data_IF_460381958889
#
_entry.id   IF_460381958889
#
_cell.length_a   1.000
_cell.length_b   1.000
_cell.length_c   1.000
_cell.angle_alpha   90.00
_cell.angle_beta   90.00
_cell.angle_gamma   90.00
#
_symmetry.space_group_name_H-M   'P 1'
#
loop_
_entity.id
_entity.type
_entity.pdbx_description
1 polymer ?
#
# COMPACT_ATOMS: atom_id res chain seq x y z
N UNK A 1 15.12 17.10 -8.00
CA UNK A 1 14.14 18.26 -7.72
C UNK A 1 13.20 17.53 -8.88
N UNK A 2 13.30 16.78 -10.18
CA UNK A 2 12.34 16.35 -11.36
C UNK A 2 11.88 15.08 -10.62
N UNK A 3 11.88 14.12 -9.65
CA UNK A 3 11.48 13.33 -9.29
C UNK A 3 10.34 13.14 -8.59
N UNK A 4 10.54 14.12 -7.57
CA UNK A 4 9.36 14.86 -6.43
C UNK A 4 8.12 15.46 -7.30
N UNK A 5 7.83 15.88 -8.33
CA UNK A 5 7.23 16.41 -9.23
C UNK A 5 6.49 15.28 -9.90
N UNK A 6 7.10 13.95 -10.73
CA UNK A 6 6.41 13.06 -11.18
C UNK A 6 5.34 12.80 -10.07
N UNK A 7 6.10 12.01 -9.19
CA UNK A 7 5.47 11.19 -7.45
C UNK A 7 4.23 11.93 -7.30
N UNK A 8 4.12 13.37 -7.30
CA UNK A 8 2.98 14.31 -6.80
C UNK A 8 1.76 14.16 -7.67
N UNK A 9 2.50 14.65 -9.14
CA UNK A 9 1.26 14.36 -10.15
C UNK A 9 0.32 12.75 -10.60
N UNK A 10 1.36 11.83 -10.13
CA UNK A 10 0.73 10.59 -9.99
C UNK A 10 0.22 10.27 -9.26
N UNK A 11 0.33 10.76 -7.77
CA UNK A 11 -0.75 10.32 -6.69
C UNK A 11 -1.98 11.64 -7.12
N UNK A 12 -1.82 12.88 -7.55
CA UNK A 12 -2.67 13.28 -7.96
C UNK A 12 -3.65 13.57 -9.16
N UNK A 13 -3.31 12.37 -9.57
CA UNK A 13 -3.59 11.76 -10.93
C UNK A 13 -4.78 10.67 -10.44
N UNK A 14 -4.36 9.59 -9.61
CA UNK A 14 -4.49 8.58 -9.07
C UNK A 14 -5.63 8.88 -8.09
N UNK A 15 -5.93 9.93 -7.20
CA UNK A 15 -6.80 10.85 -6.47
C UNK A 15 -7.65 11.55 -7.28
N UNK A 16 -7.78 12.01 -8.36
CA UNK A 16 -8.27 12.69 -9.57
C UNK A 16 -9.16 11.54 -10.08
N UNK A 17 -8.43 10.19 -10.42
CA UNK A 17 -9.15 9.34 -11.03
C UNK A 17 -10.44 8.66 -9.31
N UNK A 18 -10.10 8.23 -8.37
CA UNK A 18 -10.69 7.54 -7.48
C UNK A 18 -11.93 8.52 -7.24
N UNK A 19 -11.83 10.05 -7.59
CA UNK A 19 -12.84 10.82 -7.64
C UNK A 19 -14.05 11.24 -8.03
N UNK A 20 -13.13 10.59 -9.45
CA UNK A 20 -14.61 10.22 -10.67
C UNK A 20 -15.29 8.85 -10.65
N UNK A 21 -15.02 8.25 -9.83
CA UNK A 21 -15.55 6.88 -10.30
C UNK A 21 -16.89 6.83 -9.33
N UNK A 22 -17.95 6.45 -10.21
CA UNK A 22 -19.35 6.17 -9.66
C UNK A 22 -19.55 5.51 -7.66
N UNK A 23 -19.64 6.15 -7.37
CA UNK A 23 -19.89 5.55 -5.71
C UNK A 23 -20.56 4.05 -5.39
N UNK A 24 -19.45 3.33 -5.14
CA UNK A 24 -19.40 1.89 -4.62
C UNK A 24 -21.04 2.31 -3.46
N UNK A 25 -21.98 1.18 -3.51
CA UNK A 25 -22.72 1.04 -2.60
C UNK A 25 -22.39 1.20 -1.06
N UNK A 26 -22.16 2.58 -0.32
CA UNK A 26 -21.22 2.49 0.76
C UNK A 26 -20.30 3.46 -0.03
N UNK A 27 -19.74 4.53 1.61
CA UNK A 27 -18.53 5.42 0.74
C UNK A 27 -17.56 5.03 0.44
N UNK A 28 -17.08 4.05 0.23
CA UNK A 28 -15.82 3.23 -0.45
C UNK A 28 -14.16 4.29 0.20
N UNK A 29 -14.26 4.76 1.15
CA UNK A 29 -13.39 5.24 1.72
C UNK A 29 -12.84 4.59 2.97
N UNK A 30 -11.22 4.39 3.16
CA UNK A 30 -10.87 4.16 4.24
C UNK A 30 -9.46 4.93 4.64
N UNK A 31 -8.83 5.16 5.62
CA UNK A 31 -7.99 5.43 6.01
C UNK A 31 -7.41 4.70 7.40
N UNK A 32 -5.85 4.95 7.55
CA UNK A 32 -5.20 4.17 8.71
C UNK A 32 -3.79 4.62 8.71
N UNK A 33 -3.29 4.06 9.63
CA UNK A 33 -1.69 4.12 10.63
C UNK A 33 -1.39 2.57 10.48
N UNK A 34 0.18 2.36 10.30
CA UNK A 34 1.29 1.60 10.22
C UNK A 34 2.43 1.42 10.97
N UNK A 35 2.82 0.59 11.68
CA UNK A 35 4.16 0.36 11.70
C UNK A 35 4.82 -0.27 10.73
N UNK A 36 5.81 0.42 9.78
CA UNK A 36 6.56 -0.26 8.65
C UNK A 36 8.27 -0.76 9.32
N UNK A 37 8.48 -1.98 8.64
CA UNK A 37 9.82 -2.45 8.47
C UNK A 37 9.87 -2.86 7.00
N UNK A 38 11.47 -1.69 6.83
CA UNK A 38 12.16 -1.42 5.59
C UNK A 38 13.42 -2.73 5.51
N UNK A 39 13.13 -3.00 5.11
CA UNK A 39 14.45 -4.48 4.71
C UNK A 39 14.90 -5.00 3.31
N UNK A 40 16.33 -3.81 3.13
CA UNK A 40 16.99 -3.83 2.32
C UNK A 40 17.52 -5.11 1.83
N UNK A 41 17.50 -5.87 0.14
CA UNK A 41 18.10 -6.71 -0.21
C UNK A 41 19.78 -6.91 -0.17
N UNK A 42 21.10 -7.40 -0.10
CA UNK A 42 21.95 -7.86 0.33
C UNK A 42 22.62 -6.77 -0.61
N UNK A 43 23.98 -5.94 -0.38
CA UNK A 43 24.74 -4.95 -1.07
C UNK A 43 23.94 -3.43 -1.16
N UNK A 44 22.82 -3.37 -0.51
CA UNK A 44 22.71 -1.93 -0.41
C UNK A 44 23.19 -0.91 0.48
N UNK A 45 23.24 0.01 0.01
CA UNK A 45 23.60 1.25 0.94
C UNK A 45 22.50 1.99 2.10
N UNK A 46 21.73 0.81 1.92
CA UNK A 46 20.19 1.15 2.44
C UNK A 46 20.69 0.55 4.10
N UNK A 47 20.43 1.14 5.19
CA UNK A 47 20.20 -0.08 6.72
C UNK A 47 18.45 -0.40 6.63
N UNK A 48 18.36 -1.28 7.24
CA UNK A 48 17.21 -1.18 7.90
C UNK A 48 16.42 -0.21 8.46
N UNK A 49 15.27 -0.16 8.32
CA UNK A 49 14.64 1.56 8.72
C UNK A 49 13.69 0.81 9.11
N UNK A 50 12.99 1.28 10.11
CA UNK A 50 12.20 1.37 10.81
C UNK A 50 10.95 2.84 11.01
N UNK A 51 9.56 2.55 11.35
CA UNK A 51 9.11 3.97 11.06
C UNK A 51 7.22 3.87 10.95
N UNK A 52 6.69 4.16 10.88
CA UNK A 52 5.28 4.75 10.66
C UNK A 52 4.96 5.21 9.10
N UNK A 53 3.53 4.53 8.90
CA UNK A 53 2.79 5.38 7.49
C UNK A 53 1.53 5.56 8.05
N UNK A 54 0.99 6.24 6.97
CA UNK A 54 -0.26 7.14 7.00
C UNK A 54 -0.79 6.42 5.56
N UNK A 55 -2.01 5.79 5.59
CA UNK A 55 -2.44 5.15 4.13
C UNK A 55 -3.90 5.86 4.20
N UNK A 56 -4.29 6.40 2.32
CA UNK A 56 -5.97 6.35 2.73
C UNK A 56 -6.06 6.01 1.16
N UNK A 57 -7.21 5.35 0.94
CA UNK A 57 -7.64 4.91 -0.42
C UNK A 57 -9.24 4.56 -0.23
N UNK A 58 -9.76 4.33 -1.71
CA UNK A 58 -10.91 4.57 -2.01
C UNK A 58 -11.49 3.07 -3.07
N UNK A 59 -12.42 2.31 -2.71
CA UNK A 59 -12.52 1.45 -3.25
C UNK A 59 -13.26 2.20 -4.96
N UNK A 60 -12.50 1.32 -5.82
CA UNK A 60 -13.42 1.80 -7.43
C UNK A 60 -14.29 0.49 -7.89
N UNK A 61 -14.34 -0.54 -6.97
CA UNK A 61 -15.80 -1.92 -6.79
C UNK A 61 -15.59 -2.47 -6.02
N UNK A 62 -16.50 -3.48 -5.58
CA UNK A 62 -16.82 -4.42 -4.15
C UNK A 62 -14.82 -4.82 -4.05
N UNK A 63 -13.87 -5.17 -4.97
CA UNK A 63 -12.92 -6.00 -4.98
C UNK A 63 -11.46 -4.85 -5.72
N UNK A 64 -11.68 -3.92 -5.56
CA UNK A 64 -10.62 -2.95 -6.68
C UNK A 64 -10.45 -1.59 -5.58
N UNK A 65 -9.82 -1.39 -5.18
CA UNK A 65 -9.26 -0.35 -4.51
C UNK A 65 -7.84 0.76 -5.22
N UNK A 66 -7.89 1.65 -4.85
CA UNK A 66 -6.66 2.78 -5.08
C UNK A 66 -6.10 3.52 -3.97
N UNK A 67 -4.76 3.41 -3.42
CA UNK A 67 -4.39 3.83 -2.21
C UNK A 67 -3.64 4.79 -2.49
N UNK A 68 -3.00 5.17 -1.73
CA UNK A 68 -1.83 6.24 -1.41
C UNK A 68 -1.26 6.03 0.14
N UNK A 69 -0.04 5.72 -0.03
CA UNK A 69 0.77 5.79 1.09
C UNK A 69 1.79 6.85 1.54
N UNK A 70 1.68 7.95 3.25
CA UNK A 70 3.12 8.21 2.95
C UNK A 70 3.49 8.06 4.27
N UNK A 71 5.10 7.49 3.91
CA UNK A 71 5.84 6.99 5.18
C UNK A 71 6.74 7.99 5.89
N UNK A 72 7.22 7.54 6.93
CA UNK A 72 7.98 8.10 7.46
C UNK A 72 9.10 7.46 8.22
N UNK A 73 10.07 7.14 7.83
CA UNK A 73 11.21 5.93 8.29
C UNK A 73 12.34 6.68 9.18
N UNK A 74 13.22 6.44 9.63
CA UNK A 74 13.87 6.97 10.69
C UNK A 74 14.68 8.10 9.85
N UNK A 75 15.73 8.24 8.82
CA UNK A 75 16.27 8.78 7.80
C UNK A 75 15.32 9.31 6.43
N UNK A 76 14.40 8.74 6.19
CA UNK A 76 13.54 9.32 5.15
C UNK A 76 12.41 9.03 5.02
N UNK A 77 11.94 9.62 4.04
CA UNK A 77 10.21 9.32 3.80
C UNK A 77 10.39 8.46 2.45
N UNK A 78 9.06 8.02 2.10
CA UNK A 78 8.65 6.90 1.07
C UNK A 78 7.20 7.86 1.36
N UNK A 79 6.82 7.55 -0.71
CA UNK A 79 5.51 8.29 -0.83
C UNK A 79 5.29 6.60 -1.97
N UNK A 80 4.26 6.11 -1.53
CA UNK A 80 3.46 5.04 -2.91
C UNK A 80 2.09 5.10 -3.36
N UNK A 81 1.95 5.26 -4.19
CA UNK A 81 0.62 4.74 -4.70
C UNK A 81 0.29 3.17 -6.01
N UNK A 82 -0.63 2.90 -5.49
CA UNK A 82 -1.14 1.42 -5.78
C UNK A 82 -2.55 0.84 -5.96
N UNK A 83 -2.45 0.55 -6.37
CA UNK A 83 -3.73 -0.42 -6.56
C UNK A 83 -4.10 -1.96 -5.70
N UNK A 84 -4.93 -2.08 -4.80
CA UNK A 84 -5.37 -3.07 -4.16
C UNK A 84 -6.27 -4.14 -4.33
N UNK A 85 -5.99 -5.20 -4.20
CA UNK A 85 -7.03 -5.89 -4.84
C UNK A 85 -7.44 -7.19 -3.89
N UNK A 86 -8.57 -6.84 -3.48
CA UNK A 86 -8.90 -7.92 -2.72
C UNK A 86 -9.36 -9.47 -3.39
N UNK A 87 -9.38 -10.26 -2.35
CA UNK A 87 -10.00 -11.70 -2.79
C UNK A 87 -10.63 -12.09 -2.34
N UNK A 88 -11.64 -11.28 -1.87
CA UNK A 88 -12.80 -12.11 -1.01
C UNK A 88 -13.57 -12.26 -2.12
N UNK A 89 -14.38 -13.41 -1.91
CA UNK A 89 -15.71 -14.13 -3.20
C UNK A 89 -14.93 -14.84 -4.11
N UNK A 90 -14.05 -15.54 -3.84
CA UNK A 90 -13.23 -16.33 -4.54
C UNK A 90 -13.30 -17.46 -3.97
N UNK A 91 -14.62 -18.69 -4.00
CA UNK A 91 -15.09 -19.54 -3.29
C UNK A 91 -13.91 -20.82 -2.45
N UNK A 92 -12.91 -20.98 -3.68
CA UNK A 92 -11.73 -21.59 -3.04
C UNK A 92 -10.95 -20.92 -1.94
N UNK A 93 -11.26 -20.04 -1.36
CA UNK A 93 -10.12 -18.78 -0.60
C UNK A 93 -11.36 -19.15 0.38
N UNK A 94 -12.63 -18.15 0.36
CA UNK A 94 -13.71 -18.85 1.66
C UNK A 94 -13.43 -20.05 2.28
N UNK A 95 -13.22 -21.21 1.33
CA UNK A 95 -13.10 -22.53 1.92
C UNK A 95 -11.63 -22.97 2.83
N UNK A 96 -11.00 -22.01 2.19
CA UNK A 96 -9.45 -22.77 2.96
C UNK A 96 -9.40 -21.93 4.33
N UNK A 97 -9.66 -20.38 3.97
CA UNK A 97 -9.88 -19.79 5.23
C UNK A 97 -11.06 -19.20 6.06
N UNK A 98 -12.34 -19.98 6.19
CA UNK A 98 -13.10 -20.21 6.69
C UNK A 98 -13.98 -19.13 7.78
N UNK A 99 -13.65 -18.19 7.91
CA UNK A 99 -13.28 -16.72 8.66
C UNK A 99 -13.94 -15.31 7.66
N UNK A 100 -15.54 -14.94 7.75
CA UNK A 100 -16.34 -13.64 7.27
C UNK A 100 -15.09 -12.31 7.76
N UNK A 101 -14.31 -12.69 8.42
CA UNK A 101 -13.53 -11.27 9.12
C UNK A 101 -11.92 -11.17 8.18
N UNK A 102 -11.89 -12.46 7.52
CA UNK A 102 -10.44 -12.26 6.87
C UNK A 102 -10.40 -12.16 5.59
N UNK A 103 -9.85 -10.93 4.83
CA UNK A 103 -9.78 -10.12 3.80
C UNK A 103 -8.17 -10.41 3.01
N UNK A 104 -8.05 -11.51 2.56
CA UNK A 104 -6.74 -11.60 1.76
C UNK A 104 -6.59 -10.60 0.33
N UNK A 105 -5.46 -10.05 0.35
CA UNK A 105 -5.60 -8.89 -1.35
C UNK A 105 -4.02 -8.77 -1.46
N UNK A 106 -3.99 -8.68 -3.02
CA UNK A 106 -2.94 -8.45 -3.98
C UNK A 106 -2.79 -6.79 -3.96
N UNK A 107 -1.63 -6.13 -4.21
CA UNK A 107 -1.17 -4.84 -4.79
C UNK A 107 -0.26 -4.53 -5.46
N UNK A 108 -0.06 -3.25 -6.99
CA UNK A 108 0.67 -3.41 -7.34
C UNK A 108 0.52 -1.88 -7.55
N UNK A 109 1.58 -1.13 -7.84
CA UNK A 109 1.62 0.43 -7.81
C UNK A 109 3.05 0.43 -7.79
N UNK A 110 3.40 2.02 -7.61
CA UNK A 110 4.72 2.58 -7.22
C UNK A 110 5.17 2.73 -6.39
N UNK A 111 6.67 2.95 -5.89
CA UNK A 111 7.21 3.64 -4.37
C UNK A 111 7.95 4.48 -4.15
N UNK A 112 8.38 5.59 -4.06
CA UNK A 112 9.19 6.85 -4.25
C UNK A 112 9.49 6.99 -2.86
N UNK A 113 11.12 6.99 -3.26
CA UNK A 113 12.15 7.25 -1.76
C UNK A 113 12.71 8.71 -1.77
N UNK A 114 12.45 9.62 -0.54
CA UNK A 114 12.67 10.95 -0.67
C UNK A 114 14.10 11.22 -0.77
N UNK A 115 14.81 9.88 -0.18
CA UNK A 115 16.52 10.65 0.02
C UNK A 115 17.17 10.63 -0.68
N UNK A 116 16.59 9.59 -1.72
CA UNK A 116 17.53 8.88 -2.56
C UNK A 116 16.60 9.43 -3.89
N UNK A 117 15.60 10.00 -4.11
CA UNK A 117 15.16 10.74 -5.83
C UNK A 117 14.74 9.20 -6.51
N UNK A 118 15.24 8.10 -5.43
CA UNK A 118 14.63 6.26 -6.31
C UNK A 118 12.93 6.34 -6.23
N UNK A 119 12.28 6.14 -7.64
CA UNK A 119 10.87 5.27 -7.70
C UNK A 119 11.69 4.00 -8.64
N UNK A 120 10.35 3.13 -8.14
CA UNK A 120 10.15 1.80 -8.79
C UNK A 120 9.22 1.54 -8.24
N UNK A 121 8.66 0.62 -9.48
CA UNK A 121 7.54 -0.26 -9.17
C UNK A 121 7.46 -1.36 -8.13
N UNK A 122 6.59 -1.17 -7.36
CA UNK A 122 6.34 -2.23 -6.20
C UNK A 122 4.76 -3.38 -6.47
N UNK A 123 5.49 -4.15 -5.56
CA UNK A 123 4.22 -4.99 -5.99
C UNK A 123 4.40 -5.86 -4.24
N UNK A 124 2.87 -6.59 -4.07
CA UNK A 124 2.88 -7.10 -2.58
C UNK A 124 1.27 -7.61 -1.96
N UNK A 125 1.44 -8.33 -1.09
CA UNK A 125 0.47 -9.64 -0.39
C UNK A 125 0.16 -8.67 1.03
N UNK A 126 -1.07 -8.63 1.04
CA UNK A 126 -1.57 -8.63 2.57
C UNK A 126 -2.60 -8.96 2.89
N UNK A 127 -3.34 -9.18 3.94
CA UNK A 127 -4.91 -9.48 4.28
C UNK A 127 -5.22 -8.12 5.52
N UNK A 128 -7.09 -7.83 5.49
CA UNK A 128 -7.31 -7.57 6.46
C UNK A 128 -7.69 -8.42 7.39
N UNK A 129 -8.22 -8.14 8.38
CA UNK A 129 -8.49 -8.85 9.50
C UNK A 129 -9.86 -7.95 10.33
N UNK A 130 -11.17 -8.05 9.83
CA UNK A 130 -12.04 -7.58 10.25
C UNK A 130 -12.42 -7.23 11.47
N UNK A 131 -12.29 -6.11 12.50
CA UNK A 131 -12.59 -6.19 14.07
C UNK A 131 -14.02 -5.96 14.59
N UNK A 132 -14.54 -5.17 13.31
CA UNK A 132 -15.58 -4.35 12.94
C UNK A 132 -16.33 -3.91 11.45
N UNK A 133 -17.26 -4.13 11.25
CA UNK A 133 -17.61 -3.40 9.94
C UNK A 133 -16.79 -1.88 9.89
N UNK A 134 -16.32 -1.07 10.68
CA UNK A 134 -15.84 -0.07 10.36
C UNK A 134 -14.18 -0.21 10.23
N UNK A 135 -13.67 -1.30 11.40
CA UNK A 135 -12.60 -1.12 11.84
C UNK A 135 -11.53 -2.70 11.25
N UNK A 136 -10.57 -2.76 10.79
CA UNK A 136 -9.38 -3.96 10.83
C UNK A 136 -7.87 -3.54 11.39
N UNK A 137 -7.69 -4.94 11.58
CA UNK A 137 -6.28 -4.97 11.39
C UNK A 137 -5.60 -4.87 10.07
N UNK A 138 -4.49 -4.75 9.77
CA UNK A 138 -3.86 -4.99 8.19
C UNK A 138 -2.24 -5.58 8.33
N UNK A 139 -1.94 -6.57 7.43
CA UNK A 139 -0.91 -6.69 7.74
C UNK A 139 -0.67 -7.08 6.21
N UNK A 140 0.38 -6.54 5.61
CA UNK A 140 1.20 -6.55 5.00
C UNK A 140 2.52 -6.61 3.93
N UNK A 141 2.92 -7.14 3.09
CA UNK A 141 4.67 -7.30 2.70
C UNK A 141 4.50 -6.71 1.34
N UNK A 142 5.60 -5.53 0.82
CA UNK A 142 5.62 -5.60 -0.66
C UNK A 142 7.62 -5.46 -0.99
N UNK A 143 7.53 -5.76 -2.15
CA UNK A 143 8.45 -5.64 -2.52
C UNK A 143 8.49 -4.26 -3.48
N UNK A 144 9.57 -3.80 -3.60
CA UNK A 144 9.86 -2.27 -4.79
C UNK A 144 10.93 -2.92 -5.30
N UNK A 145 11.30 -2.72 -6.56
CA UNK A 145 12.27 -2.33 -7.30
C UNK A 145 12.99 -1.10 -7.90
N UNK A 146 14.19 -1.20 -7.00
CA UNK A 146 14.94 0.51 -7.66
C UNK A 146 15.32 -0.10 -8.78
N UNK A 147 14.85 1.22 -9.53
CA UNK A 147 15.30 1.89 -10.95
C UNK A 147 16.63 2.79 -11.06
N UNK A 148 17.61 2.56 -10.50
CA UNK A 148 18.62 3.59 -10.15
C UNK A 148 20.05 2.47 -10.98
N UNK A 149 20.79 2.68 -11.10
CA UNK A 149 21.85 2.31 -12.06
C UNK A 149 22.43 0.59 -11.31
N UNK A 150 21.58 0.46 -10.09
CA UNK A 150 21.87 -1.13 -9.67
C UNK A 150 20.40 -1.47 -9.57
N UNK A 151 20.05 -2.68 -9.98
CA UNK A 151 18.33 -2.86 -9.95
C UNK A 151 18.75 -3.62 -8.46
N UNK A 152 17.90 -2.74 -7.08
CA UNK A 152 17.89 -3.08 -6.08
C UNK A 152 16.64 -3.37 -5.66
N UNK A 153 16.27 -4.90 -4.87
CA UNK A 153 14.85 -5.15 -4.65
C UNK A 153 14.99 -4.61 -2.72
N UNK A 154 13.87 -3.95 -2.41
CA UNK A 154 13.34 -3.32 -1.01
C UNK A 154 12.11 -3.94 -0.98
N UNK A 155 12.42 -4.72 0.48
CA UNK A 155 11.21 -5.31 0.95
C UNK A 155 10.63 -4.44 2.15
N UNK A 156 9.52 -4.49 2.09
CA UNK A 156 8.97 -3.78 3.66
C UNK A 156 7.80 -4.52 4.00
N UNK A 157 7.57 -4.58 5.35
CA UNK A 157 6.86 -5.44 5.76
C UNK A 157 5.98 -4.34 6.97
N UNK A 158 4.53 -4.26 6.88
CA UNK A 158 3.71 -3.42 7.93
C UNK A 158 2.81 -4.26 8.63
N UNK A 159 2.55 -3.67 9.43
CA UNK A 159 1.17 -4.01 10.89
C UNK A 159 0.17 -2.79 11.09
N UNK A 160 -0.50 -2.49 10.51
CA UNK A 160 -1.88 -1.52 11.19
C UNK A 160 -3.13 -1.80 11.44
N UNK A 161 -3.76 -0.25 11.72
CA UNK A 161 -5.24 -0.37 11.86
C UNK A 161 -5.70 0.51 10.62
N UNK A 162 -6.75 -0.06 10.24
CA UNK A 162 -7.10 0.20 9.14
C UNK A 162 -8.69 0.84 9.19
N UNK A 163 -9.15 2.14 9.12
CA UNK A 163 -10.88 2.63 9.19
C UNK A 163 -11.51 2.80 7.61
N UNK A 164 -12.64 2.09 7.84
CA UNK A 164 -13.18 2.43 6.48
C UNK A 164 -14.87 3.61 6.93
N UNK A 165 -15.11 4.31 5.85
CA UNK A 165 -16.52 5.40 6.69
C UNK A 165 -17.01 5.31 5.01
#
# INVERSE_FOLDING_TARGET
>A
MKTASILGAAAASLIALAAWAEEPAGSGWYAGGAAQLVLPQGGSRMRRLGGGAARAGRYLTDSLALECEAARLEDSAALAARAVWHLHGWEEFDMLFGYERFDPFLSAGARGWMHDGQVGPSAGLGAFYYLTDDWALRFDAEATLGLDTRVETVYSISAGIQWFF
#
